data_IF_725567299840
#
_entry.id   IF_725567299840
#
_cell.length_a   1.000
_cell.length_b   1.000
_cell.length_c   1.000
_cell.angle_alpha   90.00
_cell.angle_beta   90.00
_cell.angle_gamma   90.00
#
_symmetry.space_group_name_H-M   'P 1'
#
loop_
_entity.id
_entity.type
_entity.pdbx_description
1 polymer ?
#
# COMPACT_ATOMS: atom_id res chain seq x y z
N UNK A 1 21.18 -50.28 36.81
CA UNK A 1 20.73 -48.76 37.25
C UNK A 1 21.70 -48.53 36.19
N UNK A 2 20.37 -47.21 35.18
CA UNK A 2 21.07 -46.53 34.41
C UNK A 2 22.20 -45.46 34.84
N UNK A 3 23.28 -45.01 34.40
CA UNK A 3 24.20 -43.94 34.69
C UNK A 3 23.54 -43.07 34.80
N UNK A 4 24.01 -41.83 34.88
CA UNK A 4 23.35 -40.61 34.84
C UNK A 4 23.94 -40.12 33.44
N UNK A 5 24.91 -40.17 32.81
CA UNK A 5 25.15 -40.03 31.51
C UNK A 5 24.33 -41.06 30.29
N UNK A 6 23.61 -41.82 30.56
CA UNK A 6 22.61 -42.67 29.50
C UNK A 6 21.68 -41.95 29.76
N UNK A 7 20.79 -41.67 31.28
CA UNK A 7 19.62 -40.90 31.28
C UNK A 7 19.57 -39.55 30.78
N UNK A 8 20.60 -38.75 30.80
CA UNK A 8 20.56 -37.67 29.80
C UNK A 8 20.85 -37.47 28.45
N UNK A 9 21.60 -38.42 28.09
CA UNK A 9 21.80 -38.81 26.59
C UNK A 9 20.38 -39.06 25.89
N UNK A 10 19.31 -39.84 26.88
CA UNK A 10 18.11 -40.45 26.87
C UNK A 10 16.80 -39.30 26.73
N UNK A 11 17.31 -38.11 27.86
CA UNK A 11 16.41 -36.88 27.91
C UNK A 11 16.47 -36.44 26.92
N UNK A 12 17.94 -35.81 26.72
CA UNK A 12 18.40 -35.13 25.37
C UNK A 12 17.90 -35.40 24.33
N UNK A 13 18.34 -36.71 23.69
CA UNK A 13 17.43 -37.12 22.26
C UNK A 13 16.01 -37.43 22.10
N UNK A 14 15.44 -37.90 23.04
CA UNK A 14 13.71 -37.61 23.10
C UNK A 14 13.44 -36.18 23.29
N UNK A 15 14.21 -35.51 23.78
CA UNK A 15 13.80 -33.35 23.51
C UNK A 15 14.04 -33.75 22.29
N UNK A 16 15.27 -33.99 21.58
CA UNK A 16 15.68 -33.44 19.95
C UNK A 16 14.62 -34.20 18.99
N UNK A 17 14.39 -35.18 19.21
CA UNK A 17 12.85 -36.05 18.43
C UNK A 17 12.13 -35.44 18.43
N UNK A 18 11.51 -34.84 19.77
CA UNK A 18 9.93 -34.46 20.14
C UNK A 18 10.19 -33.25 19.28
N UNK A 19 11.34 -32.22 19.26
CA UNK A 19 11.27 -30.64 18.88
C UNK A 19 11.31 -30.88 17.15
N UNK A 20 12.13 -31.50 16.91
CA UNK A 20 12.54 -31.85 15.36
C UNK A 20 11.10 -32.25 14.73
N UNK A 21 10.49 -33.33 15.46
CA UNK A 21 9.04 -33.78 14.73
C UNK A 21 7.89 -32.94 14.61
N UNK A 22 7.78 -32.12 15.91
CA UNK A 22 7.10 -30.86 16.23
C UNK A 22 7.79 -29.95 14.71
N UNK A 23 8.53 -29.75 14.24
CA UNK A 23 8.97 -28.48 14.01
C UNK A 23 8.65 -28.99 12.02
N UNK A 24 8.51 -30.79 11.84
CA UNK A 24 8.84 -31.14 10.49
C UNK A 24 7.29 -31.29 10.02
N UNK A 25 5.76 -31.81 11.42
CA UNK A 25 4.35 -31.66 11.83
C UNK A 25 3.94 -29.87 11.46
N UNK A 26 4.90 -29.03 11.74
CA UNK A 26 4.28 -28.17 11.72
C UNK A 26 4.89 -27.46 10.23
N UNK A 27 5.67 -27.62 9.67
CA UNK A 27 6.00 -26.80 8.26
C UNK A 27 5.37 -28.21 7.41
N UNK A 28 5.10 -29.43 7.45
CA UNK A 28 4.49 -30.54 6.89
C UNK A 28 2.79 -29.65 6.73
N UNK A 29 2.06 -29.24 7.87
CA UNK A 29 0.84 -28.56 8.01
C UNK A 29 0.88 -27.08 7.13
N UNK A 30 1.38 -26.36 7.35
CA UNK A 30 1.39 -25.39 6.44
C UNK A 30 1.89 -25.57 5.19
N UNK A 31 2.06 -26.15 4.79
CA UNK A 31 2.45 -26.03 2.98
C UNK A 31 1.21 -27.12 2.54
N UNK A 32 1.04 -28.29 3.35
CA UNK A 32 -0.23 -28.87 2.78
C UNK A 32 -1.56 -27.72 2.79
N UNK A 33 -1.78 -26.77 4.01
CA UNK A 33 -2.68 -26.03 4.18
C UNK A 33 -2.71 -25.14 2.87
N UNK A 34 -1.59 -24.62 2.59
CA UNK A 34 -1.11 -23.27 1.67
C UNK A 34 -1.42 -24.28 -0.29
N UNK A 35 -0.95 -25.35 0.18
CA UNK A 35 -1.71 -26.31 -1.28
C UNK A 35 -2.70 -26.22 -1.11
N UNK A 36 -3.85 -27.04 -0.17
CA UNK A 36 -4.91 -27.67 -0.38
C UNK A 36 -6.13 -26.74 -0.34
N UNK A 37 -6.14 -25.50 0.64
CA UNK A 37 -6.87 -24.69 1.33
C UNK A 37 -6.98 -23.10 -0.21
N UNK A 38 -5.46 -22.93 -0.82
CA UNK A 38 -5.47 -21.34 -1.16
C UNK A 38 -5.71 -20.38 -0.21
N UNK A 39 -5.91 -20.38 0.85
CA UNK A 39 -7.06 -19.24 1.72
C UNK A 39 -6.83 -17.53 0.74
N UNK A 40 -8.02 -17.32 0.38
CA UNK A 40 -8.00 -16.12 0.14
C UNK A 40 -9.11 -14.98 0.78
N UNK A 41 -8.15 -13.59 0.70
CA UNK A 41 -9.10 -12.59 1.59
C UNK A 41 -10.76 -12.65 0.91
N UNK A 42 -11.55 -12.35 1.62
CA UNK A 42 -13.15 -12.10 1.15
C UNK A 42 -13.10 -10.75 0.52
N UNK A 43 -13.25 -10.23 -0.49
CA UNK A 43 -12.92 -8.82 -1.03
C UNK A 43 -14.74 -8.40 -1.09
N UNK A 44 -15.03 -7.63 -0.16
CA UNK A 44 -16.31 -6.79 -0.46
C UNK A 44 -16.19 -5.62 -0.91
N UNK A 45 -17.49 -5.09 -2.28
CA UNK A 45 -17.59 -3.88 -2.30
C UNK A 45 -16.49 -2.85 -2.51
N UNK A 46 -14.90 -3.57 -2.94
CA UNK A 46 -13.92 -2.53 -3.15
C UNK A 46 -14.28 -1.65 -4.10
N UNK A 47 -14.13 -0.54 -4.31
CA UNK A 47 -14.34 0.18 -5.44
C UNK A 47 -13.52 1.07 -5.11
N UNK A 48 -12.80 2.01 -7.00
CA UNK A 48 -11.53 3.04 -6.81
C UNK A 48 -12.67 3.74 -7.80
N UNK A 49 -12.04 4.89 -6.77
CA UNK A 49 -13.07 6.59 -7.44
C UNK A 49 -13.09 6.73 -8.70
N UNK A 50 -13.93 6.46 -9.69
CA UNK A 50 -14.35 7.55 -10.88
C UNK A 50 -13.65 7.99 -11.33
N UNK A 51 -13.21 9.09 -10.47
CA UNK A 51 -12.87 10.54 -10.63
C UNK A 51 -11.64 10.82 -9.57
N UNK A 52 -10.63 9.87 -10.28
CA UNK A 52 -9.13 10.34 -9.36
C UNK A 52 -8.36 11.62 -9.96
N UNK A 53 -8.31 12.68 -9.45
CA UNK A 53 -7.21 13.50 -9.71
C UNK A 53 -6.16 13.78 -10.29
N UNK A 54 -5.86 13.81 -11.77
CA UNK A 54 -4.37 13.76 -11.85
C UNK A 54 -3.61 15.22 -11.34
N UNK A 55 -2.93 15.12 -11.18
CA UNK A 55 -2.23 16.48 -10.78
C UNK A 55 -0.93 16.52 -11.11
N UNK A 56 -0.36 17.92 -11.71
CA UNK A 56 0.68 18.21 -12.41
C UNK A 56 1.63 18.67 -11.19
N UNK A 57 2.88 17.68 -10.83
CA UNK A 57 3.70 18.57 -10.03
C UNK A 57 4.66 19.00 -10.82
N UNK A 58 5.28 20.14 -9.87
CA UNK A 58 6.73 20.11 -10.52
C UNK A 58 7.33 20.71 -9.50
N UNK A 59 8.76 19.78 -9.70
CA UNK A 59 9.80 19.78 -8.31
C UNK A 59 11.50 20.33 -9.07
N UNK A 60 12.00 20.95 -8.52
CA UNK A 60 13.41 20.97 -8.66
C UNK A 60 14.02 20.21 -8.60
N UNK A 61 15.15 19.62 -9.62
CA UNK A 61 15.80 18.74 -10.08
C UNK A 61 17.15 19.01 -10.15
N UNK A 62 18.52 18.63 -9.71
CA UNK A 62 19.71 19.02 -9.84
C UNK A 62 20.49 17.61 -11.24
N UNK A 63 21.02 18.34 -12.28
CA UNK A 63 21.15 18.05 -13.27
C UNK A 63 22.58 17.76 -13.59
N UNK A 64 23.33 16.96 -13.48
CA UNK A 64 24.54 16.66 -14.23
C UNK A 64 25.20 16.78 -15.50
N UNK A 65 25.83 17.94 -15.40
CA UNK A 65 26.71 18.23 -16.85
C UNK A 65 27.52 17.41 -17.83
N UNK A 66 28.18 16.81 -16.55
CA UNK A 66 29.10 15.68 -17.35
C UNK A 66 28.21 14.42 -17.59
N UNK A 67 27.85 14.44 -17.36
CA UNK A 67 26.78 13.31 -18.41
C UNK A 67 24.89 13.74 -18.40
N UNK A 68 24.46 14.38 -19.43
CA UNK A 68 23.41 15.18 -19.41
C UNK A 68 22.25 13.83 -19.77
N UNK A 69 23.33 12.37 -20.09
CA UNK A 69 22.24 11.62 -20.27
C UNK A 69 20.99 11.47 -19.84
N UNK A 70 19.95 11.20 -20.39
CA UNK A 70 18.67 10.99 -20.13
C UNK A 70 18.87 9.81 -19.23
N UNK A 71 19.66 8.86 -19.91
CA UNK A 71 19.58 6.84 -19.22
C UNK A 71 20.37 7.39 -18.06
N UNK A 72 20.55 8.13 -17.36
CA UNK A 72 21.02 7.64 -15.87
C UNK A 72 20.08 8.74 -15.14
N UNK A 73 19.16 9.27 -15.49
CA UNK A 73 17.81 9.58 -14.55
C UNK A 73 16.57 8.86 -15.22
N UNK A 74 16.61 8.12 -16.34
CA UNK A 74 15.45 7.23 -16.69
C UNK A 74 16.04 6.14 -17.50
N UNK A 75 15.79 5.00 -17.11
CA UNK A 75 15.85 3.54 -18.12
C UNK A 75 15.46 4.08 -19.38
N UNK A 76 15.66 4.15 -20.81
CA UNK A 76 15.75 4.67 -21.84
C UNK A 76 14.74 3.00 -21.98
N UNK A 77 13.45 3.86 -22.57
CA UNK A 77 12.49 2.91 -23.40
C UNK A 77 13.69 1.95 -24.36
N UNK A 78 13.02 0.98 -24.80
CA UNK A 78 13.60 0.07 -26.00
C UNK A 78 13.30 0.67 -26.96
N UNK A 79 12.95 1.84 -27.39
CA UNK A 79 12.74 2.68 -28.64
C UNK A 79 14.40 2.53 -29.96
N UNK A 80 14.19 1.70 -30.68
CA UNK A 80 15.00 1.62 -31.99
C UNK A 80 15.31 3.26 -32.49
N UNK A 81 15.66 4.11 -31.86
CA UNK A 81 15.80 5.63 -32.27
C UNK A 81 17.36 5.58 -31.95
N UNK A 82 18.26 5.12 -33.39
CA UNK A 82 19.65 5.06 -33.14
C UNK A 82 19.92 6.40 -32.93
N UNK A 83 20.58 6.59 -32.41
CA UNK A 83 21.60 7.86 -32.61
C UNK A 83 22.24 8.35 -31.12
N UNK A 84 23.68 8.35 -31.11
CA UNK A 84 24.43 9.23 -29.86
C UNK A 84 23.07 10.64 -29.77
N UNK A 85 22.81 11.37 -30.61
CA UNK A 85 22.36 12.62 -30.30
C UNK A 85 21.05 12.42 -29.44
N UNK A 86 20.18 11.13 -29.53
CA UNK A 86 19.46 11.15 -28.48
C UNK A 86 19.58 11.13 -27.20
N UNK A 87 20.73 10.35 -26.62
CA UNK A 87 21.17 10.97 -25.62
C UNK A 87 21.22 12.01 -24.82
N UNK A 88 21.56 13.36 -25.77
CA UNK A 88 22.32 14.50 -25.35
C UNK A 88 20.62 15.47 -25.05
N UNK A 89 19.48 14.92 -25.66
CA UNK A 89 17.80 15.59 -25.10
C UNK A 89 17.12 15.54 -23.75
N UNK A 90 17.34 16.31 -22.97
CA UNK A 90 16.79 16.17 -21.82
C UNK A 90 15.22 15.69 -21.68
N UNK A 91 14.73 15.12 -21.18
CA UNK A 91 13.23 14.57 -21.17
C UNK A 91 12.17 15.79 -21.42
N UNK A 92 10.82 15.79 -21.98
CA UNK A 92 10.51 16.86 -22.67
C UNK A 92 9.99 17.35 -21.09
N UNK A 93 9.63 16.85 -19.97
CA UNK A 93 9.07 16.81 -19.01
C UNK A 93 10.08 17.64 -18.08
N UNK A 94 11.32 18.02 -18.11
CA UNK A 94 12.39 18.94 -17.67
C UNK A 94 12.83 19.73 -18.36
N UNK A 95 12.52 20.94 -17.82
CA UNK A 95 12.97 22.46 -18.44
C UNK A 95 14.07 22.86 -17.71
N UNK A 96 15.28 23.22 -18.10
CA UNK A 96 16.38 23.93 -17.54
C UNK A 96 15.84 25.08 -17.27
N UNK A 97 16.00 25.58 -15.69
CA UNK A 97 16.26 26.65 -15.54
C UNK A 97 17.00 27.88 -15.44
N UNK A 98 16.79 28.64 -16.55
CA UNK A 98 17.11 30.04 -16.34
C UNK A 98 17.96 30.53 -15.20
N UNK A 99 19.16 30.19 -15.05
CA UNK A 99 19.99 31.43 -13.95
C UNK A 99 20.70 32.39 -14.65
N UNK A 100 20.11 33.05 -15.49
CA UNK A 100 21.07 34.04 -15.59
C UNK A 100 20.19 35.56 -15.34
N UNK A 101 20.81 36.61 -15.19
CA UNK A 101 20.28 37.77 -14.53
C UNK A 101 19.62 38.39 -16.00
N UNK A 102 18.29 38.66 -15.94
CA UNK A 102 17.97 39.21 -16.86
C UNK A 102 17.58 40.69 -16.71
N UNK A 103 17.09 41.57 -17.23
CA UNK A 103 16.69 42.85 -17.42
C UNK A 103 15.64 43.30 -17.04
N UNK A 104 14.95 42.73 -17.10
CA UNK A 104 13.20 42.33 -16.31
C UNK A 104 12.89 41.57 -15.45
N UNK A 105 13.84 41.10 -14.52
CA UNK A 105 14.05 39.96 -13.79
C UNK A 105 13.87 41.37 -12.40
N UNK A 106 12.79 40.27 -11.60
CA UNK A 106 12.70 41.03 -10.09
C UNK A 106 14.05 41.45 -9.25
N UNK A 107 13.86 42.41 -8.88
CA UNK A 107 15.38 42.05 -7.24
C UNK A 107 14.98 40.90 -6.55
N UNK A 108 14.13 40.65 -6.48
CA UNK A 108 13.51 39.54 -5.48
C UNK A 108 14.17 37.96 -6.52
N UNK A 109 13.94 37.84 -7.69
CA UNK A 109 14.14 36.54 -8.77
C UNK A 109 15.67 37.12 -8.97
N UNK A 110 16.50 37.77 -8.85
CA UNK A 110 17.40 38.39 -8.69
C UNK A 110 18.44 37.74 -7.57
N UNK A 111 18.11 37.96 -6.44
CA UNK A 111 17.96 37.26 -5.21
C UNK A 111 18.76 36.33 -4.98
N UNK A 112 17.08 35.75 -5.31
CA UNK A 112 17.12 33.79 -5.72
C UNK A 112 17.64 33.35 -6.59
N UNK A 113 17.91 33.89 -8.00
CA UNK A 113 18.68 33.20 -9.04
C UNK A 113 20.47 33.01 -8.13
N UNK A 114 21.00 34.46 -7.56
CA UNK A 114 21.85 34.64 -7.06
C UNK A 114 22.51 33.75 -5.96
N UNK A 115 21.26 33.71 -4.63
CA UNK A 115 21.30 32.42 -4.09
C UNK A 115 21.65 30.99 -4.44
N UNK A 116 20.69 30.56 -5.28
CA UNK A 116 20.76 29.12 -6.10
C UNK A 116 22.28 28.99 -6.89
N UNK A 117 22.56 30.19 -7.99
CA UNK A 117 23.67 29.87 -7.66
C UNK A 117 25.30 29.60 -6.97
N UNK A 118 24.67 30.14 -5.88
CA UNK A 118 26.21 30.06 -5.07
C UNK A 118 26.21 28.92 -4.61
N UNK A 119 24.86 28.04 -4.53
CA UNK A 119 24.72 26.84 -3.64
C UNK A 119 24.68 25.55 -4.44
N UNK A 120 24.72 25.58 -5.90
CA UNK A 120 24.48 25.08 -6.79
C UNK A 120 26.06 24.07 -7.04
N UNK A 121 26.43 22.95 -6.81
CA UNK A 121 27.39 22.17 -7.05
C UNK A 121 28.25 22.48 -8.41
N UNK A 122 29.53 22.37 -8.44
CA UNK A 122 30.56 22.68 -9.22
C UNK A 122 30.13 21.39 -11.08
N UNK A 123 29.74 21.78 -11.80
CA UNK A 123 28.90 20.98 -13.28
C UNK A 123 27.61 20.31 -13.21
N UNK A 124 27.21 21.09 -11.80
CA UNK A 124 25.38 20.86 -11.84
C UNK A 124 24.35 21.74 -13.04
N UNK A 125 23.32 21.57 -13.47
CA UNK A 125 22.50 22.83 -13.81
C UNK A 125 20.93 22.30 -12.82
N UNK A 126 20.28 23.75 -12.45
CA UNK A 126 19.40 23.39 -12.01
C UNK A 126 17.90 23.10 -13.07
N UNK A 127 17.41 22.07 -12.95
CA UNK A 127 15.85 22.31 -13.97
C UNK A 127 14.40 21.91 -12.87
N UNK A 128 13.64 22.05 -13.84
CA UNK A 128 12.21 22.07 -13.05
C UNK A 128 11.70 20.70 -13.63
N UNK A 129 11.58 19.79 -13.33
CA UNK A 129 10.85 18.35 -13.72
C UNK A 129 9.45 18.67 -13.29
N UNK A 130 8.52 18.15 -14.27
CA UNK A 130 7.35 18.10 -14.01
C UNK A 130 6.92 16.82 -14.47
N UNK A 131 5.86 16.32 -13.18
CA UNK A 131 5.69 15.00 -13.41
C UNK A 131 3.87 15.24 -12.75
N UNK A 132 3.14 14.16 -13.46
CA UNK A 132 1.88 13.64 -13.68
C UNK A 132 2.02 12.54 -12.26
N UNK A 133 0.88 12.60 -11.58
CA UNK A 133 0.85 12.17 -9.93
C UNK A 133 -0.93 12.14 -9.74
N UNK A 134 -1.11 11.02 -10.00
CA UNK A 134 -3.06 10.29 -9.78
C UNK A 134 -2.85 9.93 -8.28
N UNK A 135 -3.93 10.41 -7.87
CA UNK A 135 -4.60 10.27 -6.51
C UNK A 135 -5.71 8.42 -6.91
N UNK A 136 -5.00 7.72 -6.89
CA UNK A 136 -6.69 7.00 -6.47
C UNK A 136 -7.41 6.58 -5.12
N UNK A 137 -8.25 6.77 -5.18
CA UNK A 137 -9.23 6.82 -3.42
C UNK A 137 -9.96 5.31 -4.14
N UNK A 138 -9.60 4.40 -2.71
CA UNK A 138 -10.16 3.34 -2.47
C UNK A 138 -10.98 3.20 -1.09
N UNK A 139 -12.66 2.46 -1.82
CA UNK A 139 -13.79 2.36 -0.57
C UNK A 139 -13.84 0.83 -1.00
N UNK A 140 -14.32 0.29 0.45
CA UNK A 140 -15.08 -1.14 0.72
C UNK A 140 -13.96 -1.82 1.60
N UNK A 141 -13.87 -2.99 1.45
CA UNK A 141 -13.44 -4.15 2.61
C UNK A 141 -12.74 -5.58 1.95
N UNK A 142 -11.79 -5.83 2.68
CA UNK A 142 -10.86 -6.56 3.15
C UNK A 142 -10.92 -7.61 4.11
N UNK A 143 -11.90 -8.80 4.26
CA UNK A 143 -11.55 -9.94 5.01
C UNK A 143 -10.74 -10.92 4.93
N UNK A 144 -9.31 -10.82 6.15
CA UNK A 144 -8.34 -11.74 5.71
C UNK A 144 -8.50 -12.86 6.85
N UNK A 145 -9.53 -12.83 7.63
CA UNK A 145 -9.62 -14.13 8.30
C UNK A 145 -9.46 -15.45 7.65
N UNK A 146 -9.83 -16.10 6.87
CA UNK A 146 -9.43 -17.08 6.23
C UNK A 146 -8.19 -17.17 6.01
N UNK A 147 -7.55 -16.12 5.58
CA UNK A 147 -5.79 -16.40 5.63
C UNK A 147 -5.48 -16.51 6.64
N UNK A 148 -5.67 -16.22 8.45
CA UNK A 148 -5.15 -16.29 9.01
C UNK A 148 -5.03 -17.82 9.95
N UNK A 149 -4.46 -18.49 10.21
CA UNK A 149 -3.94 -19.85 11.07
C UNK A 149 -3.14 -19.31 12.80
N UNK A 150 -3.25 -20.51 13.29
CA UNK A 150 -2.43 -20.67 14.69
C UNK A 150 -0.85 -20.40 14.14
N UNK A 151 0.12 -20.48 12.64
CA UNK A 151 1.40 -20.04 12.65
C UNK A 151 1.51 -18.69 11.75
N UNK A 152 -0.18 -18.14 11.82
CA UNK A 152 0.28 -16.30 11.03
C UNK A 152 0.57 -15.80 12.27
N UNK A 153 1.67 -14.57 11.82
CA UNK A 153 1.87 -13.77 12.81
C UNK A 153 1.78 -12.20 12.17
N UNK A 154 1.56 -12.27 11.02
CA UNK A 154 1.07 -11.08 10.56
C UNK A 154 0.67 -10.85 9.04
N UNK A 155 -0.12 -10.44 8.51
CA UNK A 155 -0.43 -10.30 6.59
C UNK A 155 0.05 -9.13 6.13
N UNK A 156 1.14 -9.03 5.37
CA UNK A 156 1.44 -7.43 4.63
C UNK A 156 0.35 -7.75 3.52
N UNK A 157 -0.25 -5.85 3.36
CA UNK A 157 -1.27 -5.60 2.19
C UNK A 157 -0.96 -4.84 1.27
N UNK A 158 -0.82 -4.86 0.19
CA UNK A 158 -0.52 -3.78 -0.78
C UNK A 158 -1.57 -3.95 -1.64
N UNK A 159 -2.39 -2.59 -1.48
CA UNK A 159 -2.58 -2.56 -3.21
C UNK A 159 -2.07 -1.56 -4.51
N UNK A 160 -1.78 -2.06 -5.80
CA UNK A 160 -1.20 -2.07 -6.88
C UNK A 160 -1.42 -1.34 -7.74
N UNK A 161 -1.22 -0.10 -8.07
CA UNK A 161 -1.58 0.15 -9.47
C UNK A 161 -0.72 -0.23 -10.58
N UNK A 162 -1.67 -0.82 -11.45
CA UNK A 162 -0.95 -1.58 -12.85
C UNK A 162 -1.28 -0.67 -14.03
N UNK A 163 -0.17 0.12 -14.76
CA UNK A 163 -0.71 0.26 -16.62
C UNK A 163 0.82 0.24 -16.89
N UNK A 164 0.34 0.53 -18.13
CA UNK A 164 1.23 0.32 -19.05
C UNK A 164 1.93 2.39 -19.03
N UNK A 165 3.03 2.79 -19.95
CA UNK A 165 3.51 3.44 -20.86
C UNK A 165 4.34 3.58 -21.78
N UNK A 166 4.56 4.38 -21.98
CA UNK A 166 4.98 4.63 -23.26
C UNK A 166 6.89 3.76 -23.57
N UNK A 167 7.53 4.24 -22.03
CA UNK A 167 8.49 3.98 -21.41
C UNK A 167 8.73 2.36 -21.22
N UNK A 168 7.67 1.54 -20.28
CA UNK A 168 7.34 0.35 -19.82
C UNK A 168 5.93 -0.13 -20.13
N UNK A 169 6.53 -1.35 -20.89
CA UNK A 169 4.36 -2.46 -20.86
C UNK A 169 3.89 -2.32 -19.67
N UNK A 170 4.63 -2.82 -18.41
CA UNK A 170 4.35 -2.90 -17.41
C UNK A 170 4.78 -2.03 -16.05
N UNK A 171 4.26 -1.03 -15.75
CA UNK A 171 4.35 -0.34 -14.18
C UNK A 171 3.73 -0.83 -13.06
N UNK A 172 4.26 -0.96 -12.13
CA UNK A 172 3.45 -1.35 -10.75
C UNK A 172 3.94 -0.22 -9.44
N UNK A 173 2.76 0.14 -9.32
CA UNK A 173 2.98 1.52 -8.16
C UNK A 173 2.46 1.08 -6.83
N UNK A 174 2.71 0.92 -6.04
CA UNK A 174 1.84 0.44 -4.05
C UNK A 174 1.34 2.32 -4.11
N UNK A 175 -0.09 1.95 -4.25
CA UNK A 175 -0.99 3.81 -3.91
C UNK A 175 -1.51 3.41 -2.21
N UNK A 176 -1.35 2.20 -1.62
CA UNK A 176 -1.87 1.79 -0.41
C UNK A 176 -1.28 0.95 -0.11
N UNK A 177 -0.52 0.70 1.40
CA UNK A 177 -0.37 -0.54 2.15
C UNK A 177 -1.03 -0.24 3.42
N UNK A 178 -0.96 -1.74 4.07
CA UNK A 178 -1.47 -2.02 5.63
C UNK A 178 -0.99 -2.90 5.67
N UNK A 179 -0.97 -3.62 7.30
CA UNK A 179 -0.05 -4.66 7.69
C UNK A 179 -1.01 -4.93 9.08
N UNK A 180 -2.11 -6.20 8.93
CA UNK A 180 -2.78 -6.57 9.74
C UNK A 180 -1.59 -7.85 10.77
N UNK A 181 -1.95 -7.03 11.64
CA UNK A 181 -1.10 -8.23 12.81
C UNK A 181 -1.74 -9.30 13.63
N UNK A 182 -1.27 -10.30 14.37
CA UNK A 182 -1.77 -11.01 15.35
C UNK A 182 -2.19 -10.46 16.81
N UNK A 183 -3.20 -10.40 16.71
CA UNK A 183 -3.19 -9.86 18.82
C UNK A 183 -4.10 -11.22 19.19
N UNK A 184 -3.19 -10.94 21.25
CA UNK A 184 -3.93 -12.36 21.78
C UNK A 184 -4.66 -11.22 22.70
N UNK A 185 -6.14 -11.51 22.49
CA UNK A 185 -6.91 -10.91 23.18
C UNK A 185 -7.67 -11.91 24.82
N UNK A 186 -7.09 -11.09 25.79
CA UNK A 186 -7.89 -11.36 27.15
C UNK A 186 -9.15 -11.68 26.78
N UNK A 187 -9.88 -12.78 27.47
CA UNK A 187 -10.73 -13.63 27.68
C UNK A 187 -12.20 -12.74 27.27
N UNK A 188 -11.97 -11.90 27.83
CA UNK A 188 -12.95 -10.79 28.47
C UNK A 188 -13.51 -9.78 26.65
N UNK A 189 -12.34 -9.27 26.49
CA UNK A 189 -12.23 -8.66 25.29
C UNK A 189 -12.56 -9.94 24.16
N UNK A 190 -11.96 -11.07 24.04
CA UNK A 190 -12.49 -11.71 23.40
C UNK A 190 -13.99 -12.30 22.77
N UNK A 191 -14.97 -12.15 24.34
CA UNK A 191 -16.16 -12.01 24.07
C UNK A 191 -17.17 -11.14 23.93
N UNK A 192 -16.41 -9.92 24.00
CA UNK A 192 -16.58 -8.66 23.49
C UNK A 192 -16.81 -8.83 21.86
N UNK A 193 -15.56 -8.98 21.64
CA UNK A 193 -15.37 -8.80 20.00
C UNK A 193 -16.07 -9.92 19.32
N UNK A 194 -16.91 -11.00 19.95
CA UNK A 194 -17.86 -12.18 19.22
C UNK A 194 -19.08 -11.21 18.76
N UNK A 195 -19.36 -11.22 20.59
CA UNK A 195 -20.70 -9.88 20.59
C UNK A 195 -20.94 -9.16 19.49
N UNK A 196 -19.84 -8.50 19.38
CA UNK A 196 -19.36 -7.32 18.51
C UNK A 196 -19.69 -8.15 16.95
N UNK A 197 -19.47 -9.00 16.77
CA UNK A 197 -19.42 -10.02 15.31
C UNK A 197 -20.89 -10.44 15.00
N UNK A 198 -21.24 -10.85 16.66
CA UNK A 198 -23.15 -11.18 16.45
C UNK A 198 -23.86 -9.96 15.60
N UNK A 199 -23.79 -9.00 16.07
CA UNK A 199 -24.65 -7.72 16.18
C UNK A 199 -23.93 -7.42 14.44
N UNK A 200 -23.05 -7.75 13.96
CA UNK A 200 -22.44 -7.12 12.95
C UNK A 200 -23.35 -8.25 12.01
N UNK A 201 -23.56 -9.18 11.94
CA UNK A 201 -23.44 -10.52 11.23
C UNK A 201 -25.92 -10.17 11.39
N UNK A 202 -26.21 -9.72 12.72
CA UNK A 202 -27.47 -9.80 12.34
C UNK A 202 -28.09 -8.73 11.58
N UNK A 203 -27.35 -7.25 11.30
CA UNK A 203 -27.72 -6.29 11.04
C UNK A 203 -27.32 -6.17 9.40
N UNK A 204 -26.23 -7.37 8.82
CA UNK A 204 -26.22 -7.76 7.68
C UNK A 204 -27.78 -8.76 6.96
N UNK A 205 -27.93 -8.98 7.75
CA UNK A 205 -28.88 -10.25 7.39
C UNK A 205 -31.03 -9.18 7.03
N UNK A 206 -30.40 -8.05 7.77
CA UNK A 206 -31.69 -7.09 7.84
C UNK A 206 -31.64 -6.38 6.33
N UNK A 207 -30.48 -6.28 5.78
CA UNK A 207 -30.36 -5.38 4.59
C UNK A 207 -30.94 -5.60 3.06
N UNK A 208 -30.71 -6.98 2.68
CA UNK A 208 -31.10 -7.07 1.43
C UNK A 208 -32.53 -7.40 1.44
N UNK A 209 -33.51 -6.63 0.59
CA UNK A 209 -34.73 -6.49 -0.13
C UNK A 209 -36.43 -7.49 0.62
N UNK A 210 -35.96 -7.82 1.75
CA UNK A 210 -37.33 -7.66 2.47
C UNK A 210 -37.85 -5.87 3.69
N UNK A 211 -37.85 -4.91 3.07
CA UNK A 211 -38.19 -3.69 3.12
C UNK A 211 -39.71 -3.65 3.67
N UNK A 212 -40.21 -4.65 3.48
CA UNK A 212 -41.99 -5.12 3.80
C UNK A 212 -42.31 -5.20 4.81
N UNK A 213 -41.43 -5.96 5.69
CA UNK A 213 -42.08 -6.81 6.99
C UNK A 213 -41.28 -6.63 8.49
N UNK A 214 -40.19 -5.24 8.39
CA UNK A 214 -39.70 -4.69 9.63
C UNK A 214 -39.76 -3.48 10.06
N UNK A 215 -41.03 -3.22 10.51
CA UNK A 215 -41.42 -2.16 11.55
C UNK A 215 -41.03 -2.21 12.90
N UNK A 216 -41.11 -4.09 13.74
CA UNK A 216 -41.14 -4.26 14.40
C UNK A 216 -39.56 -5.03 14.99
N UNK A 217 -39.21 -4.56 16.01
CA UNK A 217 -37.81 -5.23 16.16
C UNK A 217 -36.50 -4.28 16.02
N UNK A 218 -36.21 -3.18 16.47
CA UNK A 218 -34.86 -3.13 16.68
C UNK A 218 -34.41 -3.88 17.81
N UNK A 219 -33.44 -5.09 17.25
CA UNK A 219 -32.11 -6.00 17.73
C UNK A 219 -31.81 -5.04 19.16
N UNK A 220 -32.41 -5.62 20.45
CA UNK A 220 -31.49 -4.26 21.08
C UNK A 220 -30.29 -4.86 21.22
N UNK A 221 -29.42 -3.52 21.07
CA UNK A 221 -27.69 -3.89 21.23
C UNK A 221 -27.43 -4.92 22.48
N UNK A 222 -26.55 -5.65 21.95
CA UNK A 222 -26.29 -7.05 22.11
C UNK A 222 -24.86 -6.59 23.42
N UNK A 223 -23.95 -5.59 23.21
CA UNK A 223 -23.08 -4.18 23.46
C UNK A 223 -23.79 -3.35 24.72
N UNK A 224 -22.98 -2.91 25.39
CA UNK A 224 -23.33 -1.51 26.16
C UNK A 224 -22.45 -0.82 25.72
N UNK A 225 -22.92 0.58 26.06
CA UNK A 225 -22.23 1.58 25.30
C UNK A 225 -21.27 1.31 26.55
N UNK A 226 -20.46 1.27 27.99
CA UNK A 226 -19.27 0.74 28.57
C UNK A 226 -17.98 -0.09 27.33
N UNK A 227 -18.89 -1.36 27.10
CA UNK A 227 -18.33 -2.83 26.46
C UNK A 227 -17.72 -2.11 25.22
N UNK A 228 -18.42 -1.30 24.81
CA UNK A 228 -17.93 -0.81 23.18
C UNK A 228 -16.38 0.12 23.88
N UNK A 229 -16.87 1.33 24.35
CA UNK A 229 -15.84 2.18 24.55
C UNK A 229 -14.61 1.27 25.13
N UNK A 230 -14.64 0.38 26.08
CA UNK A 230 -13.74 -1.33 26.49
C UNK A 230 -12.83 -1.68 25.09
N UNK A 231 -13.48 -2.10 24.09
CA UNK A 231 -12.79 -2.70 22.98
C UNK A 231 -12.35 -1.33 22.12
N UNK A 232 -12.80 -0.25 21.85
CA UNK A 232 -12.93 0.73 20.87
C UNK A 232 -11.52 1.27 21.38
N UNK A 233 -11.08 1.60 23.16
CA UNK A 233 -9.78 1.47 23.47
C UNK A 233 -8.72 0.81 23.57
N UNK A 234 -9.35 -0.56 23.86
CA UNK A 234 -8.10 -1.55 22.75
C UNK A 234 -7.61 -1.42 21.72
N UNK A 235 -8.82 -1.19 20.65
CA UNK A 235 -8.19 -1.43 19.27
C UNK A 235 -7.10 -0.08 19.07
N UNK A 236 -7.43 1.19 19.73
CA UNK A 236 -6.38 2.07 19.71
C UNK A 236 -5.12 2.02 20.30
N UNK A 237 -4.82 0.96 21.41
CA UNK A 237 -3.49 0.41 21.17
C UNK A 237 -2.93 -0.29 19.92
N UNK A 238 -3.22 -0.85 19.40
CA UNK A 238 -2.97 -1.82 18.42
C UNK A 238 -2.74 -0.61 17.15
N UNK A 239 -2.99 0.53 17.17
CA UNK A 239 -3.01 1.10 15.62
C UNK A 239 -1.51 1.31 15.81
N UNK A 240 -0.93 1.86 14.93
CA UNK A 240 0.58 1.87 14.20
C UNK A 240 0.97 2.99 13.47
N UNK A 241 0.93 4.10 14.01
CA UNK A 241 1.06 5.58 13.17
C UNK A 241 1.95 5.67 12.17
N UNK A 242 3.09 4.90 11.76
CA UNK A 242 4.00 4.74 11.16
C UNK A 242 3.31 3.88 9.49
N UNK A 243 2.59 2.87 9.71
CA UNK A 243 2.27 1.90 8.61
C UNK A 243 0.62 2.33 8.40
N UNK A 244 -0.13 2.72 9.27
CA UNK A 244 -1.58 2.51 9.66
C UNK A 244 -1.99 4.52 8.96
N UNK A 245 -2.10 4.20 7.53
CA UNK A 245 -2.66 5.39 7.10
C UNK A 245 -3.86 5.76 7.91
N UNK A 246 -4.14 7.31 8.08
CA UNK A 246 -5.40 7.90 8.91
C UNK A 246 -6.54 7.06 8.07
N UNK A 247 -6.81 7.31 7.00
CA UNK A 247 -7.51 6.97 5.94
C UNK A 247 -8.08 5.45 5.71
N UNK A 248 -7.52 4.22 6.05
CA UNK A 248 -7.83 3.45 6.78
C UNK A 248 -8.21 2.94 7.95
N UNK A 249 -9.22 1.89 8.15
CA UNK A 249 -9.23 1.58 9.20
C UNK A 249 -9.10 -0.30 9.62
N UNK A 250 -7.97 -0.69 10.18
CA UNK A 250 -7.23 -1.59 10.61
C UNK A 250 -7.71 -2.55 11.41
N UNK A 251 -9.37 -3.51 11.51
CA UNK A 251 -9.78 -4.03 12.44
C UNK A 251 -8.59 -5.18 12.48
N UNK A 252 -7.82 -5.18 13.39
CA UNK A 252 -6.78 -6.53 13.69
C UNK A 252 -7.15 -7.55 14.54
N UNK A 253 -8.62 -6.94 15.27
CA UNK A 253 -9.25 -8.32 16.00
C UNK A 253 -10.27 -9.07 14.65
N UNK A 254 -10.61 -8.85 13.74
CA UNK A 254 -11.42 -9.62 12.76
C UNK A 254 -10.75 -9.45 11.68
N UNK A 255 -9.24 -9.13 11.90
CA UNK A 255 -8.91 -9.64 10.32
C UNK A 255 -9.10 -8.70 9.28
N UNK A 256 -9.82 -7.59 9.29
CA UNK A 256 -10.42 -6.75 8.63
C UNK A 256 -9.93 -5.59 8.16
N UNK A 257 -9.86 -5.07 7.05
CA UNK A 257 -9.71 -3.80 6.17
C UNK A 257 -10.52 -3.21 5.60
N UNK A 258 -10.94 -1.68 6.37
CA UNK A 258 -11.92 -1.15 5.85
C UNK A 258 -11.35 0.28 5.72
N UNK A 259 -11.89 0.48 4.20
CA UNK A 259 -11.57 1.44 3.05
C UNK A 259 -12.99 2.25 2.75
N UNK A 260 -11.99 3.81 3.11
CA UNK A 260 -13.31 4.62 3.07
C UNK A 260 -12.41 6.00 2.47
N UNK A 261 -12.53 6.02 0.97
CA UNK A 261 -11.66 6.48 0.23
C UNK A 261 -10.21 6.88 0.56
N UNK A 262 -9.86 6.03 0.97
CA UNK A 262 -8.50 5.46 1.57
C UNK A 262 -7.61 5.77 0.46
N UNK A 263 -6.36 6.55 0.58
CA UNK A 263 -5.33 6.72 0.12
C UNK A 263 -3.75 7.10 0.49
N UNK A 264 -2.74 6.24 0.01
CA UNK A 264 -1.59 6.89 1.03
C UNK A 264 -0.36 7.17 -0.03
N UNK A 265 -0.17 6.81 -1.10
CA UNK A 265 0.70 7.20 -2.05
C UNK A 265 0.33 7.49 -3.14
N UNK A 266 0.56 8.83 -4.04
CA UNK A 266 0.46 9.27 -5.29
C UNK A 266 0.75 8.24 -6.37
N UNK A 267 -0.17 7.74 -7.35
CA UNK A 267 0.12 7.32 -8.64
C UNK A 267 1.07 7.70 -9.59
N UNK A 268 3.02 7.69 -9.51
CA UNK A 268 3.34 8.00 -10.86
C UNK A 268 3.99 7.33 -11.87
N UNK A 269 3.89 7.22 -12.94
CA UNK A 269 4.53 6.67 -13.77
C UNK A 269 6.00 6.97 -13.74
N UNK A 270 7.04 5.77 -14.09
CA UNK A 270 8.20 5.64 -14.13
C UNK A 270 8.67 6.83 -14.95
N UNK A 271 7.96 6.88 -15.66
CA UNK A 271 8.31 7.91 -17.32
C UNK A 271 7.62 9.58 -17.10
N UNK A 272 6.87 9.30 -15.95
CA UNK A 272 6.46 11.17 -14.98
C UNK A 272 5.12 11.60 -15.86
N UNK A 273 4.98 11.40 -17.30
CA UNK A 273 4.43 11.95 -17.90
C UNK A 273 2.92 11.22 -18.79
N UNK A 274 3.12 9.74 -18.42
CA UNK A 274 2.32 9.15 -19.40
C UNK A 274 0.77 8.83 -18.45
N UNK A 275 0.59 9.29 -17.00
CA UNK A 275 -0.14 8.59 -17.12
C UNK A 275 -1.90 9.51 -17.40
N UNK A 276 -1.59 10.58 -18.37
CA UNK A 276 -2.65 10.79 -18.71
C UNK A 276 -3.48 9.95 -19.83
N UNK A 277 -4.55 9.69 -19.67
CA UNK A 277 -5.41 8.83 -20.66
C UNK A 277 -5.14 7.37 -20.19
N UNK A 278 -4.51 6.69 -19.83
CA UNK A 278 -3.99 5.58 -19.77
C UNK A 278 -5.16 4.59 -18.73
N UNK A 279 -5.60 3.38 -18.47
CA UNK A 279 -6.19 2.80 -17.49
C UNK A 279 -5.19 1.68 -17.04
N UNK A 280 -5.93 2.13 -15.44
CA UNK A 280 -5.08 1.71 -14.42
C UNK A 280 -5.89 0.45 -13.96
N UNK A 281 -5.15 -0.50 -13.51
CA UNK A 281 -5.90 -1.81 -12.79
C UNK A 281 -5.57 -1.19 -11.53
N UNK A 282 -6.13 -2.20 -10.67
CA UNK A 282 -5.87 -1.81 -9.07
C UNK A 282 -6.31 -3.43 -8.75
N UNK A 283 -4.78 -3.83 -7.94
CA UNK A 283 -4.65 -5.41 -7.69
C UNK A 283 -4.55 -5.40 -6.36
N UNK A 284 -4.81 -6.15 -5.24
CA UNK A 284 -4.22 -6.41 -4.14
C UNK A 284 -3.36 -7.10 -3.93
N UNK A 285 -2.63 -7.00 -3.97
CA UNK A 285 -1.18 -8.16 -3.31
C UNK A 285 -1.21 -8.30 -1.78
N UNK A 286 -0.87 -9.75 -1.49
CA UNK A 286 -0.70 -9.83 -0.11
C UNK A 286 0.52 -10.88 0.31
N UNK A 287 0.89 -10.69 1.21
CA UNK A 287 1.64 -11.71 1.83
C UNK A 287 1.73 -12.15 3.23
N UNK A 288 1.63 -13.66 3.49
CA UNK A 288 1.42 -14.11 4.75
C UNK A 288 2.88 -14.61 5.52
N UNK A 289 2.98 -13.19 6.66
CA UNK A 289 4.07 -13.93 7.56
C UNK A 289 3.57 -14.67 8.61
N UNK A 290 4.74 -16.25 8.43
CA UNK A 290 4.32 -16.78 9.44
C UNK A 290 5.57 -16.78 10.27
N UNK A 291 5.23 -17.56 11.69
CA UNK A 291 6.06 -17.68 12.44
C UNK A 291 7.72 -18.45 12.23
N UNK A 292 7.47 -19.30 10.97
CA UNK A 292 8.35 -20.05 10.46
C UNK A 292 9.23 -19.11 8.83
N UNK A 293 8.54 -18.24 8.54
CA UNK A 293 8.81 -17.51 7.51
C UNK A 293 8.04 -16.52 7.00
N UNK A 294 7.96 -16.48 5.56
CA UNK A 294 7.49 -15.87 4.56
C UNK A 294 6.52 -16.91 3.38
N UNK A 295 5.42 -16.45 3.66
CA UNK A 295 4.56 -17.50 2.11
C UNK A 295 4.84 -16.83 0.63
N UNK A 296 4.72 -17.06 -0.25
CA UNK A 296 4.59 -17.06 -1.59
C UNK A 296 3.58 -15.29 -1.80
N UNK A 297 4.35 -14.70 -2.42
CA UNK A 297 3.47 -13.25 -2.72
C UNK A 297 2.00 -13.87 -3.45
N UNK A 298 0.89 -12.94 -3.21
CA UNK A 298 0.23 -14.00 -3.68
C UNK A 298 -1.35 -12.61 -4.36
N UNK A 299 -2.08 -12.30 -5.10
CA UNK A 299 -2.77 -11.03 -6.15
C UNK A 299 -3.74 -11.91 -6.35
N UNK A 300 -5.07 -10.73 -5.83
CA UNK A 300 -6.09 -10.59 -6.29
C UNK A 300 -6.14 -9.83 -6.75
N UNK A 301 -7.23 -9.91 -8.42
CA UNK A 301 -7.01 -8.68 -9.63
C UNK A 301 -8.88 -8.45 -8.88
N UNK A 302 -8.69 -7.13 -8.39
CA UNK A 302 -10.14 -6.68 -8.04
C UNK A 302 -11.16 -6.12 -8.96
N UNK A 303 -10.91 -6.51 -9.99
CA UNK A 303 -12.04 -6.27 -11.11
C UNK A 303 -11.92 -4.83 -11.86
N UNK A 304 -11.27 -3.84 -10.61
CA UNK A 304 -11.39 -2.49 -11.23
C UNK A 304 -10.19 -1.82 -12.41
N UNK A 305 -10.63 -1.63 -13.21
CA UNK A 305 -9.78 0.09 -14.40
C UNK A 305 -10.61 0.74 -14.35
N UNK A 306 -9.76 1.82 -13.88
CA UNK A 306 -10.01 3.47 -13.78
C UNK A 306 -9.12 3.93 -15.43
N UNK A 307 -9.74 4.46 -15.63
CA UNK A 307 -9.00 5.46 -16.89
C UNK A 307 -9.11 6.95 -16.19
N UNK A 308 -7.75 7.14 -16.67
CA UNK A 308 -7.09 8.73 -15.72
C UNK A 308 -7.29 9.65 -16.64
N UNK A 309 -8.45 10.84 -16.39
CA UNK A 309 -8.56 11.70 -16.54
C UNK A 309 -8.04 12.82 -16.08
N UNK A 310 -7.60 13.73 -17.35
CA UNK A 310 -7.32 15.21 -16.87
C UNK A 310 -8.15 15.76 -16.22
N UNK A 311 -8.08 16.41 -15.12
CA UNK A 311 -9.25 17.30 -15.15
C UNK A 311 -9.58 18.65 -15.40
N UNK A 312 -10.66 19.34 -16.30
CA UNK A 312 -10.38 19.90 -17.02
C UNK A 312 -10.04 21.32 -16.91
N UNK A 313 -10.06 21.77 -15.27
CA UNK A 313 -9.38 22.59 -14.03
C UNK A 313 -8.08 22.28 -14.05
N UNK A 314 -6.97 21.12 -14.51
CA UNK A 314 -5.64 20.75 -13.63
C UNK A 314 -4.87 21.81 -13.38
N UNK A 315 -4.81 22.52 -11.94
CA UNK A 315 -3.92 23.16 -11.29
C UNK A 315 -2.77 23.07 -11.45
N UNK A 316 -1.88 23.65 -11.84
CA UNK A 316 -0.49 23.61 -11.68
C UNK A 316 -0.68 23.68 -10.03
N UNK A 317 -0.33 22.10 -9.08
CA UNK A 317 -0.20 22.32 -7.82
C UNK A 317 1.47 22.91 -7.77
N UNK A 318 1.35 23.90 -7.45
CA UNK A 318 2.55 24.63 -7.18
C UNK A 318 3.53 24.08 -5.55
N UNK A 319 4.17 22.86 -5.73
CA UNK A 319 4.42 22.85 -3.75
C UNK A 319 5.20 23.89 -3.65
N UNK A 320 4.52 24.54 -2.77
CA UNK A 320 5.07 25.46 -1.34
C UNK A 320 6.18 24.92 -0.80
N UNK A 321 7.55 24.28 -0.48
CA UNK A 321 8.33 24.18 0.60
C UNK A 321 7.86 24.50 1.71
N UNK A 322 7.59 23.58 3.14
CA UNK A 322 7.20 24.42 4.17
C UNK A 322 8.52 24.11 4.60
#
# INVERSE_FOLDING_TARGET
MHSIRQRFFDIFASTLSALFLTALLTAASTILRDLTLRPRPVVSDVRVSSSSPLYRVRSPTLLSTKAPGADIYYRPGNGNDGGEAAARRLPSNIVLMDMADRPEDSDEDRSRKAWQRKRLPEGFALGIRTTDRVVLYLSGSVDFSPCWDWNTKAIYASFVARFSSKSASKNEVVLLDAVLRSVSLPAQLAQLAELRRQERSAALLGSGNDRAAVVAGAAAPLLTDVERQQLAAFEQTLRNGDHDHPSVYIDHIDKRLVLNNSFKYFVDAFDDTSLGGNTVEVVLRYQVMSYSGWAPLREDVLGHQVKVKMPENAMAVEWKQQ
#
